data_IF_550706460752
#
_entry.id   IF_550706460752
#
_cell.length_a   1.000
_cell.length_b   1.000
_cell.length_c   1.000
_cell.angle_alpha   90.00
_cell.angle_beta   90.00
_cell.angle_gamma   90.00
#
_symmetry.space_group_name_H-M   'P 1'
#
loop_
_entity.id
_entity.type
_entity.pdbx_description
1 polymer ?
#
# COMPACT_ATOMS: atom_id res chain seq x y z
N UNK A 1 -21.94 4.38 15.78
CA UNK A 1 -21.34 3.73 15.51
C UNK A 1 -20.29 3.44 14.59
N UNK A 2 -19.25 2.81 15.36
CA UNK A 2 -17.82 3.91 15.27
C UNK A 2 -17.13 2.53 14.58
N UNK A 3 -17.00 3.61 13.16
CA UNK A 3 -16.56 3.01 12.00
C UNK A 3 -15.16 3.21 12.31
N UNK A 4 -14.55 1.83 11.91
CA UNK A 4 -13.11 1.73 12.38
C UNK A 4 -11.43 3.00 11.71
N UNK A 5 -10.72 3.58 12.29
CA UNK A 5 -9.76 3.94 11.18
C UNK A 5 -9.68 3.43 9.96
N UNK A 6 -10.15 4.23 9.55
CA UNK A 6 -10.03 3.42 7.37
C UNK A 6 -8.87 4.04 7.16
N UNK A 7 -7.55 3.47 7.31
CA UNK A 7 -6.18 3.09 6.52
C UNK A 7 -7.12 3.85 5.17
N UNK A 8 -7.14 5.47 4.84
CA UNK A 8 -7.01 5.90 3.55
C UNK A 8 -6.17 5.26 2.54
N UNK A 9 -6.21 4.20 1.83
CA UNK A 9 -5.52 3.53 0.72
C UNK A 9 -6.28 4.07 -0.40
N UNK A 10 -5.42 5.26 -0.84
CA UNK A 10 -5.33 5.94 -2.12
C UNK A 10 -5.01 4.73 -3.36
N UNK A 11 -5.15 4.92 -4.71
CA UNK A 11 -4.19 4.19 -5.41
C UNK A 11 -3.16 4.59 -5.37
N UNK A 12 -2.40 3.41 -5.08
CA UNK A 12 -1.15 3.15 -4.96
C UNK A 12 -0.36 3.14 -6.55
N UNK A 13 0.42 4.18 -6.71
CA UNK A 13 1.04 4.22 -7.95
C UNK A 13 2.37 3.85 -7.27
N UNK A 14 3.35 3.20 -7.86
CA UNK A 14 4.58 2.53 -7.93
C UNK A 14 5.65 3.60 -8.37
N UNK A 15 5.72 4.69 -8.77
CA UNK A 15 6.19 5.38 -9.59
C UNK A 15 7.80 5.54 -9.69
N UNK A 16 8.12 5.09 -8.35
CA UNK A 16 9.74 5.41 -8.51
C UNK A 16 10.73 3.99 -8.02
N UNK A 17 11.78 3.74 -8.54
CA UNK A 17 12.49 3.01 -8.55
C UNK A 17 12.52 2.57 -7.33
N UNK A 18 12.30 3.07 -5.86
CA UNK A 18 11.90 2.42 -4.55
C UNK A 18 10.82 1.87 -4.47
N UNK A 19 9.94 2.27 -5.62
CA UNK A 19 8.09 1.64 -5.37
C UNK A 19 7.58 2.92 -4.22
N UNK A 20 8.21 3.75 -4.51
CA UNK A 20 7.22 4.41 -3.90
C UNK A 20 5.98 4.58 -4.02
N UNK A 21 4.71 4.89 -2.92
CA UNK A 21 3.72 4.72 -2.72
C UNK A 21 3.16 6.31 -3.35
N UNK A 22 2.78 6.52 -4.28
CA UNK A 22 2.28 8.16 -4.83
C UNK A 22 0.77 7.85 -4.12
N UNK A 23 0.21 8.24 -3.53
CA UNK A 23 -1.29 9.11 -2.68
C UNK A 23 -1.51 10.14 -3.80
N UNK A 24 -2.09 9.29 -4.95
CA UNK A 24 -2.98 10.26 -5.62
C UNK A 24 -4.23 10.59 -5.19
N UNK A 25 -4.48 11.79 -4.60
CA UNK A 25 -6.15 12.60 -4.45
C UNK A 25 -7.03 11.85 -5.38
N UNK A 26 -7.72 11.24 -5.12
CA UNK A 26 -8.72 10.01 -5.79
C UNK A 26 -9.52 11.51 -6.37
N UNK A 27 -9.29 11.42 -7.79
CA UNK A 27 -10.08 12.38 -8.71
C UNK A 27 -11.57 12.31 -8.16
N UNK A 28 -12.51 13.63 -8.01
CA UNK A 28 -13.88 13.41 -8.13
C UNK A 28 -14.47 12.20 -8.98
N UNK A 29 -15.26 11.14 -8.18
CA UNK A 29 -15.50 10.51 -9.45
C UNK A 29 -16.38 10.83 -10.18
N UNK A 30 -16.68 10.56 -11.83
CA UNK A 30 -17.24 11.04 -12.21
C UNK A 30 -18.82 10.33 -12.52
N UNK A 31 -18.56 9.23 -11.72
CA UNK A 31 -20.19 8.44 -12.03
C UNK A 31 -19.90 7.31 -10.78
N UNK A 32 -20.84 6.66 -10.57
CA UNK A 32 -21.26 5.70 -9.81
C UNK A 32 -20.56 4.54 -9.61
N UNK A 33 -19.93 4.04 -11.14
CA UNK A 33 -19.21 2.98 -11.60
C UNK A 33 -18.06 2.76 -11.07
N UNK A 34 -17.11 4.30 -10.94
CA UNK A 34 -16.09 5.22 -10.22
C UNK A 34 -15.94 4.86 -9.01
N UNK A 35 -17.38 5.51 -8.52
CA UNK A 35 -17.20 5.30 -6.80
C UNK A 35 -17.06 3.86 -6.82
N UNK A 36 -17.72 2.92 -6.97
CA UNK A 36 -18.00 1.48 -6.71
C UNK A 36 -16.56 0.86 -6.72
N UNK A 37 -15.59 1.32 -7.99
CA UNK A 37 -14.52 0.92 -8.15
C UNK A 37 -13.81 1.38 -7.10
N UNK A 38 -13.18 2.77 -6.80
CA UNK A 38 -12.93 3.39 -5.51
C UNK A 38 -12.86 2.76 -4.10
N UNK A 39 -13.75 2.69 -4.21
CA UNK A 39 -14.46 1.68 -2.41
C UNK A 39 -13.94 0.11 -2.67
N UNK A 40 -13.99 -0.42 -3.88
CA UNK A 40 -13.26 -1.96 -3.81
C UNK A 40 -12.04 -1.67 -3.81
N UNK A 41 -11.12 -0.94 -4.78
CA UNK A 41 -9.74 -0.64 -4.39
C UNK A 41 -9.18 -0.20 -3.13
N UNK A 42 -10.01 0.67 -2.33
CA UNK A 42 -10.14 0.88 -0.67
C UNK A 42 -10.35 -0.84 0.04
N UNK A 43 -11.23 -1.36 -0.11
CA UNK A 43 -11.18 -2.70 0.86
C UNK A 43 -10.12 -3.84 -0.16
N UNK A 44 -10.11 -3.84 -1.61
CA UNK A 44 -8.80 -4.48 -1.80
C UNK A 44 -7.37 -4.58 -0.57
N UNK A 45 -6.95 -2.77 -0.61
CA UNK A 45 -5.73 -2.94 -0.37
C UNK A 45 -5.64 -2.54 1.61
N UNK A 46 -6.89 -2.75 2.00
CA UNK A 46 -6.77 -2.50 3.09
C UNK A 46 -6.99 -4.04 3.38
N UNK A 47 -7.35 -5.09 2.98
CA UNK A 47 -7.46 -6.50 3.54
C UNK A 47 -5.44 -6.80 2.98
N UNK A 48 -5.03 -6.29 2.28
CA UNK A 48 -3.98 -6.54 2.29
C UNK A 48 -2.60 -6.21 3.09
N UNK A 49 -3.30 -5.21 3.80
CA UNK A 49 -2.25 -4.66 4.49
C UNK A 49 -2.50 -5.26 5.63
N UNK A 50 -3.55 -5.89 6.03
CA UNK A 50 -3.71 -6.73 7.39
C UNK A 50 -2.99 -8.11 6.92
N UNK A 51 -3.17 -8.65 5.92
CA UNK A 51 -2.20 -10.24 5.43
C UNK A 51 -0.61 -9.49 6.10
N UNK A 52 -0.14 -8.26 5.01
CA UNK A 52 1.34 -7.71 5.15
C UNK A 52 1.42 -7.86 6.57
N UNK A 53 0.75 -7.66 7.81
CA UNK A 53 0.88 -7.13 9.07
C UNK A 53 0.91 -8.54 9.92
N UNK A 54 -0.19 -9.89 9.61
CA UNK A 54 0.19 -10.53 9.63
C UNK A 54 1.16 -11.34 8.92
N UNK A 55 1.48 -11.41 8.35
CA UNK A 55 2.75 -12.02 7.38
C UNK A 55 4.33 -11.48 7.98
N UNK A 56 4.18 -10.14 8.55
CA UNK A 56 5.31 -9.81 9.00
C UNK A 56 5.79 -9.79 10.53
N UNK A 57 4.30 -10.25 11.30
CA UNK A 57 4.48 -10.58 12.98
C UNK A 57 5.18 -12.33 12.79
N UNK A 58 4.44 -12.79 11.94
CA UNK A 58 4.59 -14.39 12.01
C UNK A 58 6.34 -15.04 11.39
N UNK A 59 6.86 -13.57 10.79
CA UNK A 59 8.57 -13.71 10.51
C UNK A 59 9.33 -12.97 11.03
N UNK A 60 9.03 -12.24 12.12
CA UNK A 60 9.97 -11.58 12.80
C UNK A 60 10.58 -10.23 12.01
N UNK A 61 9.45 -9.41 11.41
CA UNK A 61 9.93 -8.36 10.57
C UNK A 61 8.94 -7.26 11.01
N UNK A 62 8.66 -7.30 12.51
CA UNK A 62 7.90 -5.64 13.03
C UNK A 62 8.97 -4.74 13.13
N UNK A 63 10.24 -4.30 13.03
CA UNK A 63 10.68 -3.45 12.60
C UNK A 63 9.98 -2.58 11.36
N UNK A 64 10.48 -3.45 10.09
CA UNK A 64 10.39 -2.88 8.87
C UNK A 64 8.97 -2.58 8.71
N UNK A 65 7.83 -3.56 9.70
CA UNK A 65 6.33 -3.05 9.47
C UNK A 65 5.82 -1.97 10.05
N UNK A 66 7.08 -1.52 10.77
CA UNK A 66 6.79 -0.60 11.84
C UNK A 66 7.70 0.91 10.57
N UNK A 67 8.13 0.58 10.29
CA UNK A 67 8.92 1.66 9.20
C UNK A 67 7.87 2.26 8.44
N UNK A 68 6.99 0.99 7.51
CA UNK A 68 5.61 1.37 6.80
C UNK A 68 4.78 2.02 7.48
N UNK A 69 4.25 1.56 8.74
CA UNK A 69 2.94 1.92 9.01
C UNK A 69 3.26 3.35 9.35
N UNK A 70 4.69 4.01 10.26
CA UNK A 70 5.29 5.11 10.29
C UNK A 70 5.05 6.11 8.63
N UNK A 71 5.60 5.51 7.90
CA UNK A 71 5.80 6.49 6.81
C UNK A 71 4.71 6.45 5.68
N UNK A 72 4.71 5.43 5.18
CA UNK A 72 3.38 4.69 3.98
C UNK A 72 2.07 4.36 4.27
N UNK A 73 1.77 4.47 5.86
CA UNK A 73 0.49 4.55 6.05
C UNK A 73 0.23 5.45 7.21
N UNK A 74 0.98 6.47 7.18
CA UNK A 74 0.80 7.91 8.13
C UNK A 74 -0.71 8.18 8.06
N UNK A 75 -1.51 8.90 8.74
CA UNK A 75 -2.56 9.76 8.78
C UNK A 75 -2.33 11.42 9.30
N UNK A 76 -2.67 12.56 9.25
CA UNK A 76 -3.20 12.42 8.04
C UNK A 76 -2.03 11.98 6.65
N UNK A 77 -2.37 12.32 5.37
CA UNK A 77 -1.64 12.26 4.12
C UNK A 77 -0.88 13.74 4.45
N UNK A 78 0.73 13.65 3.77
CA UNK A 78 1.14 14.36 3.89
C UNK A 78 2.11 14.37 4.97
N UNK A 79 1.70 13.97 6.16
CA UNK A 79 2.33 14.37 7.43
C UNK A 79 3.02 13.54 7.91
N UNK A 80 3.75 12.70 7.11
CA UNK A 80 4.66 12.09 7.13
C UNK A 80 6.27 12.05 7.61
N UNK A 81 7.14 11.40 8.32
CA UNK A 81 8.28 12.00 8.86
C UNK A 81 8.98 12.00 7.71
N UNK A 82 10.16 12.83 7.69
CA UNK A 82 11.00 12.67 6.45
C UNK A 82 11.83 11.15 7.16
N UNK A 83 12.78 10.41 6.08
CA UNK A 83 13.53 9.31 6.15
C UNK A 83 14.54 9.43 7.41
N UNK A 84 14.97 10.66 7.52
CA UNK A 84 16.20 11.11 8.52
C UNK A 84 15.54 11.06 10.17
N UNK A 85 14.03 11.54 10.18
CA UNK A 85 13.34 12.11 11.62
C UNK A 85 13.37 10.43 12.14
N UNK A 86 12.30 9.45 10.65
CA UNK A 86 12.07 8.28 10.98
C UNK A 86 13.30 7.29 11.44
N UNK A 87 14.61 7.35 10.96
CA UNK A 87 15.93 6.65 11.51
C UNK A 87 15.95 7.03 12.84
N UNK A 88 15.93 8.47 12.91
CA UNK A 88 16.58 8.72 14.56
C UNK A 88 15.07 8.25 15.21
N UNK A 89 14.03 8.10 15.10
CA UNK A 89 12.85 7.83 15.81
C UNK A 89 13.22 6.31 16.09
N UNK A 90 13.75 5.51 15.58
CA UNK A 90 13.29 4.22 15.20
C UNK A 90 14.82 3.60 15.77
N UNK A 91 15.64 4.70 15.71
CA UNK A 91 17.18 4.62 16.28
C UNK A 91 17.91 3.22 14.80
N UNK A 92 17.69 3.66 13.65
CA UNK A 92 17.72 3.10 12.36
C UNK A 92 19.03 4.09 11.85
N UNK A 93 19.58 3.85 10.64
CA UNK A 93 20.13 4.84 9.42
C UNK A 93 19.01 4.74 8.61
N UNK A 94 19.24 6.09 8.28
CA UNK A 94 18.52 6.47 7.05
C UNK A 94 18.20 5.07 5.64
N UNK A 95 19.46 4.84 5.41
CA UNK A 95 19.95 3.60 4.64
C UNK A 95 19.08 2.28 4.63
N UNK A 96 18.75 2.29 6.07
CA UNK A 96 18.01 0.88 6.36
C UNK A 96 16.20 0.98 6.47
N UNK A 97 15.85 2.37 6.86
CA UNK A 97 14.51 2.86 6.47
C UNK A 97 14.19 2.69 5.03
N UNK A 98 14.75 3.15 4.09
CA UNK A 98 14.94 2.91 3.18
C UNK A 98 14.49 1.17 2.38
N UNK A 99 15.98 0.34 3.20
CA UNK A 99 15.40 -0.60 2.60
C UNK A 99 14.28 -1.21 3.09
N UNK A 100 14.00 -1.38 4.25
CA UNK A 100 12.52 -1.93 4.78
C UNK A 100 11.33 -0.90 4.17
N UNK A 101 11.23 -0.20 3.83
CA UNK A 101 10.17 0.63 2.81
C UNK A 101 10.10 -0.20 1.86
N UNK A 102 11.07 -0.35 1.17
CA UNK A 102 11.16 -0.92 -0.63
C UNK A 102 11.03 -2.49 0.07
N UNK A 103 11.38 -3.12 1.00
CA UNK A 103 10.95 -4.34 0.81
C UNK A 103 9.05 -5.02 1.60
N UNK A 104 8.63 -3.68 2.64
CA UNK A 104 7.72 -3.96 2.86
C UNK A 104 6.68 -3.51 1.40
N UNK A 105 6.72 -2.46 0.91
CA UNK A 105 6.29 -2.19 -0.80
C UNK A 105 6.16 -3.47 -1.19
N UNK A 106 7.09 -3.99 -1.68
CA UNK A 106 7.30 -5.41 -2.79
C UNK A 106 6.15 -6.13 -2.00
N UNK A 107 6.43 -6.75 -0.68
CA UNK A 107 5.50 -7.32 0.03
C UNK A 107 3.41 -7.16 0.21
N UNK A 108 3.52 -6.11 0.40
CA UNK A 108 2.29 -5.04 -0.04
C UNK A 108 1.54 -5.50 -1.39
N UNK A 109 2.32 -5.30 -2.26
CA UNK A 109 2.41 -5.43 -3.88
C UNK A 109 1.79 -6.89 -4.15
N UNK A 110 2.96 -7.67 -3.32
CA UNK A 110 2.01 -9.17 -3.80
C UNK A 110 1.31 -9.66 -2.70
N UNK A 111 0.90 -9.31 -1.80
CA UNK A 111 -0.44 -9.55 -1.15
C UNK A 111 -1.67 -8.99 -1.97
N UNK A 112 -1.36 -7.85 -2.55
CA UNK A 112 -2.76 -7.28 -3.67
C UNK A 112 -2.62 -7.92 -5.03
N UNK A 113 -1.42 -8.34 -5.13
CA UNK A 113 -1.73 -9.35 -6.58
C UNK A 113 -2.25 -10.67 -6.03
N UNK A 114 -1.97 -11.34 -5.07
CA UNK A 114 -2.54 -12.42 -4.76
C UNK A 114 -3.80 -12.32 -4.34
N UNK A 115 -4.72 -11.74 -3.72
CA UNK A 115 -6.29 -11.18 -3.54
C UNK A 115 -6.35 -10.84 -4.89
N UNK A 116 -5.96 -10.09 -6.08
CA UNK A 116 -6.62 -9.75 -7.20
C UNK A 116 -7.03 -11.14 -7.95
N UNK A 117 -6.04 -12.12 -7.94
CA UNK A 117 -6.06 -12.90 -8.43
C UNK A 117 -7.27 -14.23 -7.66
N UNK A 118 -7.50 -13.90 -6.55
CA UNK A 118 -8.40 -14.44 -5.77
C UNK A 118 -9.95 -14.10 -6.55
N UNK A 119 -9.95 -12.76 -6.68
CA UNK A 119 -11.12 -11.93 -7.40
C UNK A 119 -11.35 -12.20 -8.57
N UNK A 120 -10.27 -12.36 -9.60
CA UNK A 120 -10.44 -12.76 -11.15
C UNK A 120 -10.52 -14.15 -12.00
N UNK A 121 -11.43 -14.37 -12.66
CA UNK A 121 -11.57 -15.60 -12.78
C UNK A 121 -10.69 -16.34 -13.99
N UNK A 122 -10.26 -14.55 -14.72
CA UNK A 122 -9.31 -15.37 -15.76
C UNK A 122 -8.13 -14.56 -16.18
N UNK A 123 -7.10 -14.80 -16.67
CA UNK A 123 -5.52 -13.92 -16.77
C UNK A 123 -5.84 -12.68 -17.63
N UNK A 124 -7.00 -12.67 -18.73
CA UNK A 124 -7.06 -11.66 -19.08
C UNK A 124 -7.90 -10.39 -18.42
N UNK A 125 -8.62 -10.76 -17.59
CA UNK A 125 -9.67 -9.99 -16.38
C UNK A 125 -8.65 -9.61 -15.30
N UNK A 126 -7.08 -10.30 -14.54
CA UNK A 126 -6.18 -10.40 -13.58
C UNK A 126 -5.41 -9.02 -14.54
N UNK A 127 -4.86 -8.99 -15.92
CA UNK A 127 -4.07 -8.53 -16.11
C UNK A 127 -4.38 -7.36 -16.35
N UNK A 128 -5.69 -7.12 -16.62
CA UNK A 128 -6.51 -5.84 -17.22
C UNK A 128 -6.60 -5.01 -16.00
N UNK A 129 -7.02 -5.49 -14.81
CA UNK A 129 -6.85 -4.96 -13.60
C UNK A 129 -6.26 -4.71 -12.54
N UNK A 130 -4.83 -5.46 -12.86
CA UNK A 130 -3.78 -5.47 -12.29
C UNK A 130 -3.02 -4.15 -13.08
N UNK A 131 -2.71 -3.88 -14.18
CA UNK A 131 -2.81 -2.75 -15.01
C UNK A 131 -3.10 -1.61 -14.52
N UNK A 132 -4.46 -1.85 -14.57
CA UNK A 132 -5.30 -0.40 -13.94
C UNK A 132 -4.96 0.02 -12.25
N UNK A 133 -4.76 -1.23 -11.67
CA UNK A 133 -4.34 -1.19 -10.24
C UNK A 133 -2.75 0.23 -10.08
N UNK A 134 -1.96 -0.56 -11.21
CA UNK A 134 -0.63 -0.47 -10.98
C UNK A 134 -0.06 0.32 -12.02
N UNK A 135 -0.76 0.60 -12.81
CA UNK A 135 0.02 1.47 -13.99
C UNK A 135 0.76 -0.34 -15.12
N UNK A 136 1.46 0.87 -16.18
CA UNK A 136 1.53 -0.67 -17.26
C UNK A 136 3.17 -1.41 -16.60
N UNK A 137 2.64 -2.68 -15.67
CA UNK A 137 3.93 -3.32 -15.24
C UNK A 137 4.70 -3.13 -16.25
N UNK A 138 5.92 -2.91 -16.18
CA UNK A 138 7.52 -3.17 -16.80
C UNK A 138 8.57 -3.94 -16.43
#
# INVERSE_FOLDING_TARGET
MKRGGGVTTVPLDFQSAEGEIVRHELSVPADVDDLFYQEWVRALFQRAVDDLRTSARASGRETMLRVFELYDLSEPPGAQPTYAELARQLGLTSTTVTNHLAAMRRQLRKHVLDRLRDLTTTDEEFETESRRLFGAAR
#
